data_IF_239497703246
#
_entry.id   IF_239497703246
#
_cell.length_a   1.000
_cell.length_b   1.000
_cell.length_c   1.000
_cell.angle_alpha   90.00
_cell.angle_beta   90.00
_cell.angle_gamma   90.00
#
_symmetry.space_group_name_H-M   'P 1'
#
loop_
_entity.id
_entity.type
_entity.pdbx_description
1 polymer ?
#
# COMPACT_ATOMS: atom_id res chain seq x y z
N UNK A 1 -22.93 16.62 -26.69
CA UNK A 1 -22.12 16.00 -25.86
C UNK A 1 -23.01 14.81 -24.64
N UNK A 2 -23.26 13.82 -24.68
CA UNK A 2 -23.42 13.03 -24.07
C UNK A 2 -23.40 13.73 -22.45
N UNK A 3 -24.60 14.08 -22.33
CA UNK A 3 -25.14 14.47 -20.96
C UNK A 3 -24.81 13.16 -19.83
N UNK A 4 -24.12 13.46 -19.25
CA UNK A 4 -23.87 12.48 -18.04
C UNK A 4 -24.95 12.85 -16.70
N UNK A 5 -25.90 11.59 -16.51
CA UNK A 5 -26.49 11.55 -15.37
C UNK A 5 -26.34 12.33 -14.80
N UNK A 6 -27.39 13.55 -14.05
CA UNK A 6 -27.11 13.97 -12.74
C UNK A 6 -26.85 13.45 -11.65
N UNK A 7 -27.30 12.26 -11.18
CA UNK A 7 -26.96 11.25 -9.99
C UNK A 7 -24.91 10.90 -10.10
N UNK A 8 -24.68 10.40 -11.53
CA UNK A 8 -23.49 10.22 -11.73
C UNK A 8 -22.85 11.50 -11.50
N UNK A 9 -22.77 12.19 -12.42
CA UNK A 9 -21.88 13.49 -12.34
C UNK A 9 -21.78 14.03 -10.41
N UNK A 10 -22.76 13.99 -10.23
CA UNK A 10 -23.12 14.47 -8.50
C UNK A 10 -22.02 13.59 -7.69
N UNK A 11 -22.02 12.07 -7.99
CA UNK A 11 -21.22 10.82 -7.23
C UNK A 11 -19.61 11.50 -7.72
N UNK A 12 -19.18 12.01 -8.83
CA UNK A 12 -17.93 12.23 -8.93
C UNK A 12 -17.55 13.48 -8.49
N UNK A 13 -18.27 14.52 -8.33
CA UNK A 13 -18.23 15.61 -8.05
C UNK A 13 -18.09 15.81 -6.22
N UNK A 14 -18.64 14.85 -5.83
CA UNK A 14 -18.45 14.82 -4.16
C UNK A 14 -17.52 13.71 -3.93
N UNK A 15 -16.57 13.15 -5.05
CA UNK A 15 -15.33 12.74 -4.52
C UNK A 15 -14.51 13.73 -4.88
N UNK A 16 -14.30 14.72 -5.07
CA UNK A 16 -13.19 16.11 -5.60
C UNK A 16 -13.06 16.19 -7.19
N UNK A 17 -13.60 15.38 -7.60
CA UNK A 17 -13.14 15.59 -9.15
C UNK A 17 -13.21 16.29 -9.80
N UNK A 18 -12.96 17.34 -10.97
CA UNK A 18 -13.27 18.34 -11.77
C UNK A 18 -14.16 17.95 -12.77
N UNK A 19 -15.17 18.75 -12.94
CA UNK A 19 -15.85 18.57 -14.07
C UNK A 19 -15.54 18.18 -15.44
N UNK A 20 -14.25 18.91 -15.77
CA UNK A 20 -13.87 19.05 -17.23
C UNK A 20 -13.09 17.06 -17.25
N UNK A 21 -12.26 16.88 -16.09
CA UNK A 21 -11.97 15.32 -15.87
C UNK A 21 -13.25 14.10 -16.10
N UNK A 22 -14.18 14.72 -15.44
CA UNK A 22 -15.20 13.63 -15.43
C UNK A 22 -15.69 13.56 -16.89
N UNK A 23 -16.07 14.80 -17.47
CA UNK A 23 -16.77 14.87 -18.79
C UNK A 23 -15.58 13.84 -19.72
N UNK A 24 -14.05 13.90 -19.45
CA UNK A 24 -13.38 13.08 -20.55
C UNK A 24 -13.28 11.57 -19.82
N UNK A 25 -13.42 10.92 -18.86
CA UNK A 25 -13.24 9.66 -18.85
C UNK A 25 -14.84 9.04 -18.07
N UNK A 26 -15.96 9.29 -17.88
CA UNK A 26 -17.04 9.00 -17.71
C UNK A 26 -18.07 9.10 -18.43
N UNK A 27 -18.90 7.97 -18.76
CA UNK A 27 -20.41 8.12 -19.12
C UNK A 27 -21.20 7.27 -18.46
N UNK A 28 -22.46 7.96 -18.51
CA UNK A 28 -23.65 7.32 -18.06
C UNK A 28 -24.24 6.68 -19.52
N UNK A 29 -24.76 5.09 -18.73
CA UNK A 29 -25.36 4.07 -19.69
C UNK A 29 -26.35 4.09 -19.48
N UNK A 30 -27.67 4.06 -19.93
CA UNK A 30 -28.80 3.63 -19.55
C UNK A 30 -29.19 2.92 -20.95
N UNK A 31 -29.62 1.62 -20.68
CA UNK A 31 -29.92 0.66 -22.09
C UNK A 31 -31.34 0.62 -22.24
N UNK A 32 -32.19 1.66 -21.52
CA UNK A 32 -33.79 1.67 -22.04
C UNK A 32 -33.96 3.13 -23.20
N UNK A 33 -32.77 3.92 -23.20
CA UNK A 33 -32.68 4.76 -23.91
C UNK A 33 -32.04 4.60 -25.06
N UNK A 34 -32.00 5.09 -26.35
CA UNK A 34 -31.65 4.65 -27.83
C UNK A 34 -30.77 5.22 -27.64
N UNK A 35 -29.57 5.07 -28.58
CA UNK A 35 -28.32 5.15 -28.74
C UNK A 35 -27.63 6.74 -28.31
N UNK A 36 -28.84 7.35 -29.38
CA UNK A 36 -28.49 8.59 -29.97
C UNK A 36 -28.85 9.92 -28.63
N UNK A 37 -29.55 9.40 -28.20
CA UNK A 37 -29.97 9.98 -26.09
C UNK A 37 -28.76 9.99 -25.51
N UNK A 38 -28.20 8.75 -25.49
CA UNK A 38 -27.34 8.30 -24.64
C UNK A 38 -25.35 9.17 -25.24
N UNK A 39 -25.65 10.03 -26.23
CA UNK A 39 -24.86 11.07 -26.35
C UNK A 39 -23.78 10.87 -27.30
N UNK A 40 -23.82 9.71 -28.13
CA UNK A 40 -22.18 9.57 -29.08
C UNK A 40 -22.87 8.52 -30.10
N UNK A 41 -23.09 9.06 -31.44
CA UNK A 41 -23.35 8.31 -32.45
C UNK A 41 -22.83 7.09 -33.23
N UNK A 42 -22.16 6.11 -32.05
CA UNK A 42 -21.68 4.79 -32.06
C UNK A 42 -22.05 3.35 -31.64
N UNK A 43 -23.17 2.79 -32.23
CA UNK A 43 -24.14 1.36 -31.25
C UNK A 43 -23.18 0.84 -30.39
N UNK A 44 -21.61 0.62 -30.93
CA UNK A 44 -20.65 -0.01 -29.90
C UNK A 44 -20.62 0.43 -28.46
N UNK A 45 -20.94 1.81 -28.74
CA UNK A 45 -20.34 2.67 -27.27
C UNK A 45 -21.73 2.51 -26.12
N UNK A 46 -22.64 2.25 -26.47
CA UNK A 46 -23.98 2.24 -25.71
C UNK A 46 -24.56 1.27 -24.82
N UNK A 47 -23.58 -0.58 -25.39
CA UNK A 47 -24.21 -1.46 -24.58
C UNK A 47 -23.39 -1.45 -23.12
N UNK A 48 -23.45 -1.66 -21.84
CA UNK A 48 -22.79 -2.49 -21.13
C UNK A 48 -22.49 -3.54 -21.44
N UNK A 49 -22.69 -4.69 -21.98
CA UNK A 49 -22.46 -5.18 -22.03
C UNK A 49 -21.18 -6.13 -23.26
N UNK A 50 -21.36 -4.93 -24.19
CA UNK A 50 -19.96 -5.14 -25.37
C UNK A 50 -19.11 -4.51 -24.58
N UNK A 51 -19.03 -3.51 -23.45
CA UNK A 51 -17.92 -2.93 -22.81
C UNK A 51 -17.23 -4.16 -21.72
N UNK A 52 -18.07 -4.95 -20.98
CA UNK A 52 -17.50 -6.16 -20.20
C UNK A 52 -17.39 -7.63 -20.88
N UNK A 53 -18.24 -7.87 -21.41
CA UNK A 53 -18.18 -8.98 -21.86
C UNK A 53 -17.83 -9.71 -23.27
N UNK A 54 -16.77 -8.50 -23.78
CA UNK A 54 -15.76 -8.64 -25.16
C UNK A 54 -14.92 -9.74 -25.21
N UNK A 55 -14.42 -10.60 -24.17
CA UNK A 55 -13.43 -11.69 -24.08
C UNK A 55 -13.74 -12.67 -24.58
N UNK A 56 -12.70 -12.87 -25.41
CA UNK A 56 -13.08 -14.43 -26.39
C UNK A 56 -13.04 -16.07 -25.51
N UNK A 57 -12.80 -15.78 -24.30
CA UNK A 57 -12.37 -16.89 -23.33
C UNK A 57 -13.55 -17.19 -22.72
N UNK A 58 -15.12 -16.15 -22.68
CA UNK A 58 -16.19 -16.64 -21.96
C UNK A 58 -16.75 -17.48 -22.95
N UNK A 59 -17.76 -17.95 -21.59
CA UNK A 59 -18.16 -19.56 -22.05
C UNK A 59 -19.44 -19.05 -23.59
N UNK A 60 -18.86 -19.78 -24.45
CA UNK A 60 -19.47 -19.25 -25.91
C UNK A 60 -20.68 -20.74 -26.13
N UNK A 61 -21.86 -20.66 -26.52
CA UNK A 61 -22.58 -21.95 -26.78
C UNK A 61 -21.93 -21.54 -28.68
N UNK A 62 -21.82 -23.30 -29.59
CA UNK A 62 -21.67 -23.32 -31.05
C UNK A 62 -21.77 -22.04 -31.95
N UNK A 63 -22.88 -21.67 -31.45
CA UNK A 63 -23.74 -20.31 -32.38
C UNK A 63 -22.91 -18.87 -32.21
N UNK A 64 -21.57 -18.63 -31.47
CA UNK A 64 -21.03 -17.74 -30.69
C UNK A 64 -21.72 -16.93 -29.81
N UNK A 65 -23.03 -17.05 -29.35
CA UNK A 65 -23.50 -16.39 -28.06
C UNK A 65 -22.73 -16.63 -26.75
N UNK A 66 -23.38 -16.00 -25.99
CA UNK A 66 -22.18 -16.59 -24.65
C UNK A 66 -23.74 -17.29 -23.80
N UNK A 67 -22.95 -17.89 -23.22
CA UNK A 67 -23.63 -18.54 -22.07
C UNK A 67 -24.86 -18.64 -21.62
N UNK A 68 -25.95 -18.98 -20.88
CA UNK A 68 -27.16 -18.68 -20.41
C UNK A 68 -26.43 -18.18 -18.64
N UNK A 69 -25.69 -19.26 -18.09
CA UNK A 69 -25.06 -18.84 -17.16
C UNK A 69 -24.57 -17.40 -16.94
N UNK A 70 -23.72 -16.96 -18.00
CA UNK A 70 -22.79 -15.23 -17.87
C UNK A 70 -23.97 -14.51 -18.26
N UNK A 71 -24.75 -14.42 -19.15
CA UNK A 71 -25.84 -13.33 -19.77
C UNK A 71 -26.70 -13.39 -18.02
N UNK A 72 -26.69 -14.88 -17.57
CA UNK A 72 -27.81 -14.53 -16.06
C UNK A 72 -26.84 -13.72 -14.95
N UNK A 73 -25.96 -13.51 -14.82
CA UNK A 73 -24.86 -13.17 -13.73
C UNK A 73 -24.81 -11.54 -14.11
N UNK A 74 -24.47 -10.96 -15.71
CA UNK A 74 -23.92 -9.53 -15.70
C UNK A 74 -25.47 -9.11 -16.59
N UNK A 75 -26.99 -9.96 -16.02
CA UNK A 75 -28.41 -9.23 -16.51
C UNK A 75 -28.93 -7.75 -15.45
N UNK A 76 -27.99 -7.29 -15.01
CA UNK A 76 -28.46 -6.82 -14.16
C UNK A 76 -27.46 -5.02 -14.33
N UNK A 77 -26.84 -5.12 -15.54
CA UNK A 77 -25.79 -3.91 -16.49
C UNK A 77 -26.73 -3.39 -17.28
N UNK A 78 -28.01 -2.60 -16.52
CA UNK A 78 -28.73 -1.55 -17.64
C UNK A 78 -28.75 -0.16 -17.15
N UNK A 79 -28.35 -0.11 -16.20
CA UNK A 79 -28.41 1.66 -15.97
C UNK A 79 -26.95 1.66 -14.85
N UNK A 80 -25.92 2.83 -15.28
CA UNK A 80 -24.81 3.02 -14.15
C UNK A 80 -23.84 3.69 -15.42
N UNK A 81 -22.65 3.78 -14.49
CA UNK A 81 -22.10 5.26 -15.14
C UNK A 81 -20.36 3.65 -15.45
N UNK A 82 -19.47 3.66 -16.99
CA UNK A 82 -18.51 3.33 -17.45
C UNK A 82 -17.42 4.29 -17.18
N UNK A 83 -16.51 4.10 -16.30
CA UNK A 83 -14.97 5.29 -16.49
C UNK A 83 -13.73 4.15 -17.21
N UNK A 84 -12.97 4.75 -18.40
CA UNK A 84 -11.92 4.08 -18.95
C UNK A 84 -11.27 4.94 -19.68
N UNK A 85 -9.81 4.64 -19.19
CA UNK A 85 -8.74 5.59 -19.38
C UNK A 85 -8.24 5.43 -20.71
N UNK A 86 -7.05 5.59 -20.87
CA UNK A 86 -5.67 5.28 -21.39
C UNK A 86 -5.21 4.04 -21.32
N UNK A 87 -4.33 3.02 -22.10
CA UNK A 87 -3.81 1.93 -22.18
C UNK A 87 -2.43 2.33 -22.02
N UNK A 88 -1.62 2.23 -20.62
CA UNK A 88 -0.83 2.71 -20.28
C UNK A 88 0.92 2.49 -21.48
N UNK A 89 0.41 1.17 -21.70
CA UNK A 89 1.50 0.70 -23.12
C UNK A 89 1.47 1.42 -24.16
N UNK A 90 0.46 1.59 -24.74
CA UNK A 90 0.05 2.43 -26.15
C UNK A 90 0.05 3.73 -25.95
N UNK A 91 -0.67 3.94 -25.11
CA UNK A 91 -0.90 5.67 -24.74
C UNK A 91 -2.23 5.91 -26.05
N UNK A 92 -2.78 4.75 -26.17
CA UNK A 92 -3.92 4.79 -27.35
C UNK A 92 -5.60 4.82 -26.15
N UNK A 93 -6.71 4.99 -26.39
CA UNK A 93 -8.03 4.53 -25.68
C UNK A 93 -7.88 3.00 -24.93
N UNK A 94 -7.96 2.52 -24.04
CA UNK A 94 -8.12 1.28 -23.49
C UNK A 94 -9.44 0.55 -23.77
N UNK A 95 -9.95 -0.67 -23.82
CA UNK A 95 -10.63 -1.16 -24.41
C UNK A 95 -11.21 -1.79 -22.69
N UNK A 96 -10.09 -1.77 -21.69
CA UNK A 96 -10.37 -2.07 -20.11
C UNK A 96 -11.16 -0.96 -19.91
N UNK A 97 -11.98 -1.12 -18.98
CA UNK A 97 -12.77 -0.13 -17.63
C UNK A 97 -13.53 -0.49 -16.73
N UNK A 98 -14.36 -0.05 -15.90
CA UNK A 98 -14.81 -0.29 -14.93
C UNK A 98 -16.22 0.60 -14.99
N UNK A 99 -17.59 -0.75 -15.62
CA UNK A 99 -18.66 -0.22 -14.89
C UNK A 99 -19.25 -0.44 -13.48
N UNK A 100 -19.88 0.86 -13.03
CA UNK A 100 -20.33 1.00 -11.96
C UNK A 100 -22.17 0.63 -11.71
N UNK A 101 -23.22 -0.15 -12.18
CA UNK A 101 -24.05 -0.31 -11.80
C UNK A 101 -25.47 0.29 -10.78
N UNK A 102 -26.07 1.12 -10.96
CA UNK A 102 -26.86 1.88 -9.89
C UNK A 102 -27.48 0.37 -9.67
N UNK A 103 -27.52 -0.32 -9.98
CA UNK A 103 -28.26 -1.54 -8.91
C UNK A 103 -27.34 -2.82 -8.75
N UNK A 104 -26.23 -2.74 -8.07
CA UNK A 104 -25.04 -4.04 -7.91
C UNK A 104 -25.90 -5.31 -7.73
N UNK A 105 -25.55 -6.36 -8.45
CA UNK A 105 -25.64 -7.54 -8.06
C UNK A 105 -24.81 -7.79 -7.12
N UNK A 106 -25.40 -8.90 -5.78
CA UNK A 106 -24.44 -9.50 -4.73
C UNK A 106 -23.29 -10.90 -5.13
N UNK A 107 -22.34 -10.66 -4.18
CA UNK A 107 -21.52 -11.75 -4.18
C UNK A 107 -22.03 -12.51 -3.48
N UNK A 108 -21.51 -13.92 -3.73
CA UNK A 108 -22.20 -15.66 -3.00
C UNK A 108 -22.55 -15.39 -1.50
N UNK A 109 -21.43 -14.34 -0.83
CA UNK A 109 -21.57 -13.82 0.66
C UNK A 109 -22.75 -12.74 0.54
N UNK A 110 -23.21 -12.24 -0.13
CA UNK A 110 -24.90 -11.30 0.24
C UNK A 110 -24.54 -9.92 0.03
N UNK A 111 -23.24 -9.56 -0.23
CA UNK A 111 -22.22 -8.06 -0.25
C UNK A 111 -22.70 -7.70 -1.58
N UNK A 112 -22.67 -6.57 -1.73
CA UNK A 112 -23.01 -5.67 -3.47
C UNK A 112 -21.39 -5.29 -4.14
N UNK A 113 -21.11 -6.35 -5.49
CA UNK A 113 -20.34 -6.00 -6.11
C UNK A 113 -20.20 -4.71 -7.11
N UNK A 114 -19.97 -3.16 -6.23
CA UNK A 114 -20.10 -2.03 -6.59
C UNK A 114 -19.55 -1.81 -8.15
N UNK A 115 -18.07 -2.93 -8.68
CA UNK A 115 -17.72 -2.23 -9.59
C UNK A 115 -17.68 -3.68 -10.53
N UNK A 116 -17.81 -3.30 -11.91
CA UNK A 116 -17.73 -4.89 -12.41
C UNK A 116 -16.61 -4.35 -13.67
N UNK A 117 -15.63 -5.32 -14.04
CA UNK A 117 -14.63 -5.27 -14.92
C UNK A 117 -15.10 -6.52 -15.92
N UNK A 118 -14.20 -6.00 -17.22
CA UNK A 118 -14.65 -7.31 -18.26
C UNK A 118 -13.47 -8.80 -17.51
N UNK A 119 -14.74 -9.54 -17.62
CA UNK A 119 -14.39 -10.83 -17.20
C UNK A 119 -13.69 -11.60 -17.97
N UNK A 120 -12.17 -12.17 -17.33
CA UNK A 120 -11.22 -13.24 -17.84
C UNK A 120 -10.25 -12.11 -19.07
N UNK A 121 -10.14 -10.96 -18.92
CA UNK A 121 -9.20 -10.77 -19.39
C UNK A 121 -8.17 -10.16 -18.35
N UNK A 122 -7.11 -9.30 -18.46
CA UNK A 122 -6.38 -9.01 -18.08
C UNK A 122 -6.89 -7.46 -17.37
N UNK A 123 -6.36 -7.47 -15.89
CA UNK A 123 -7.11 -6.00 -15.24
C UNK A 123 -5.64 -5.05 -15.69
N UNK A 124 -6.30 -3.67 -16.03
CA UNK A 124 -5.17 -2.82 -16.60
C UNK A 124 -5.55 -1.54 -15.04
N UNK A 125 -4.33 -0.94 -15.47
CA UNK A 125 -4.33 0.62 -15.09
C UNK A 125 -5.62 1.55 -15.33
N UNK A 126 -6.17 2.90 -14.06
CA UNK A 126 -6.89 3.73 -14.24
C UNK A 126 -5.97 4.91 -15.06
N UNK A 127 -5.87 4.82 -16.14
CA UNK A 127 -4.31 6.12 -16.77
C UNK A 127 -5.92 7.19 -17.19
N UNK A 128 -5.92 7.32 -16.55
CA UNK A 128 -6.89 8.89 -17.22
C UNK A 128 -6.76 10.15 -17.78
N UNK A 129 -7.57 10.40 -18.82
CA UNK A 129 -7.66 11.42 -19.95
C UNK A 129 -7.72 12.54 -19.20
N UNK A 130 -7.07 13.96 -19.16
CA UNK A 130 -6.67 14.65 -18.69
C UNK A 130 -6.86 15.97 -19.65
N UNK A 131 -7.25 17.45 -19.63
CA UNK A 131 -7.21 18.73 -19.78
C UNK A 131 -6.16 19.48 -20.48
N UNK A 132 -5.67 20.41 -20.51
CA UNK A 132 -4.64 21.12 -20.84
C UNK A 132 -4.57 22.08 -19.03
N UNK A 133 -5.48 22.38 -18.82
CA UNK A 133 -6.04 23.21 -17.43
C UNK A 133 -5.16 22.18 -16.74
N UNK A 134 -5.47 20.80 -16.33
CA UNK A 134 -5.04 19.52 -15.51
C UNK A 134 -3.07 19.75 -15.35
N UNK A 135 -2.71 19.49 -17.13
CA UNK A 135 -1.18 19.47 -17.67
C UNK A 135 -0.91 20.82 -16.72
N UNK A 136 -1.01 21.68 -17.27
CA UNK A 136 -0.58 23.13 -16.24
C UNK A 136 -0.27 22.87 -15.35
N UNK A 137 -1.26 22.57 -14.35
CA UNK A 137 -1.72 22.47 -12.89
C UNK A 137 -0.38 21.59 -12.31
N UNK A 138 -0.65 20.50 -12.95
CA UNK A 138 0.82 19.26 -12.33
C UNK A 138 2.44 19.88 -12.90
N UNK A 139 2.31 20.66 -13.86
CA UNK A 139 3.73 21.18 -14.55
C UNK A 139 4.22 22.19 -13.41
N UNK A 140 3.28 23.08 -13.02
CA UNK A 140 3.44 23.98 -11.97
C UNK A 140 3.76 23.44 -10.38
N UNK A 141 2.88 22.55 -10.44
CA UNK A 141 3.06 21.56 -9.08
C UNK A 141 4.62 21.13 -8.78
N UNK A 142 4.98 20.36 -10.17
CA UNK A 142 6.23 19.52 -10.31
C UNK A 142 7.23 20.75 -10.23
N UNK A 143 7.26 22.25 -10.52
CA UNK A 143 7.97 23.06 -10.93
C UNK A 143 8.61 22.74 -12.17
N UNK A 144 7.94 22.45 -12.88
CA UNK A 144 8.79 22.11 -14.36
C UNK A 144 8.28 23.20 -15.62
N UNK A 145 8.76 23.26 -16.64
CA UNK A 145 8.56 23.98 -17.50
C UNK A 145 7.06 23.65 -18.09
N UNK A 146 6.18 24.23 -18.86
CA UNK A 146 4.72 23.46 -18.95
C UNK A 146 5.11 23.83 -20.72
N UNK A 147 5.09 22.53 -21.57
CA UNK A 147 5.00 22.74 -22.60
C UNK A 147 3.90 23.67 -23.59
N UNK A 148 4.32 23.90 -24.88
CA UNK A 148 3.13 24.79 -25.39
C UNK A 148 1.83 24.09 -25.89
N UNK A 149 1.17 23.99 -24.86
CA UNK A 149 0.20 22.75 -24.74
C UNK A 149 -1.06 23.37 -26.16
N UNK A 150 -0.91 24.56 -26.75
CA UNK A 150 -2.09 24.98 -27.61
C UNK A 150 -1.62 24.66 -29.21
N UNK A 151 0.03 23.98 -29.19
CA UNK A 151 0.57 23.78 -30.34
C UNK A 151 0.25 22.17 -30.09
N UNK A 152 -0.48 21.18 -29.50
CA UNK A 152 -0.86 20.20 -29.35
C UNK A 152 -2.62 20.28 -29.81
N UNK A 153 -3.31 19.20 -30.40
CA UNK A 153 -4.39 18.71 -30.79
C UNK A 153 -4.92 18.52 -29.26
N UNK A 154 -6.64 18.70 -29.74
CA UNK A 154 -7.39 18.46 -28.31
C UNK A 154 -7.46 16.57 -28.33
N UNK A 155 -7.38 15.58 -29.31
CA UNK A 155 -7.35 14.76 -29.16
C UNK A 155 -5.73 13.92 -28.77
N UNK A 156 -5.05 14.77 -28.92
CA UNK A 156 -3.41 14.34 -28.31
C UNK A 156 -3.30 14.61 -27.02
N UNK A 157 -3.65 15.67 -26.61
CA UNK A 157 -3.41 16.23 -24.88
C UNK A 157 -3.63 14.72 -24.35
N UNK A 158 -4.48 13.86 -23.83
CA UNK A 158 -4.45 13.03 -22.49
C UNK A 158 -2.93 12.11 -22.95
N UNK A 159 -2.41 11.89 -24.82
CA UNK A 159 -1.29 10.56 -24.70
C UNK A 159 -0.01 11.68 -24.83
N UNK A 160 -0.04 13.08 -25.47
CA UNK A 160 1.29 13.62 -24.54
C UNK A 160 1.49 14.07 -23.49
N UNK A 161 0.42 14.16 -22.58
CA UNK A 161 0.61 14.37 -21.12
C UNK A 161 1.28 13.35 -20.84
N UNK A 162 0.59 11.78 -20.51
CA UNK A 162 1.49 10.59 -20.35
C UNK A 162 2.80 10.37 -20.91
N UNK A 163 2.98 11.04 -21.91
CA UNK A 163 4.30 10.46 -22.45
C UNK A 163 5.33 11.60 -21.79
N UNK A 164 5.21 12.70 -21.87
CA UNK A 164 5.43 13.69 -21.01
C UNK A 164 5.69 13.33 -19.35
N UNK A 165 4.59 12.78 -18.96
CA UNK A 165 5.12 12.13 -17.14
C UNK A 165 6.04 11.08 -17.22
N UNK A 166 5.73 10.19 -18.33
CA UNK A 166 6.85 9.31 -18.76
C UNK A 166 8.42 9.98 -18.75
N UNK A 167 8.82 10.96 -19.07
CA UNK A 167 10.25 11.58 -19.79
C UNK A 167 10.93 12.44 -18.57
N UNK A 168 9.31 12.42 -17.56
CA UNK A 168 9.89 13.89 -16.77
C UNK A 168 9.77 12.81 -15.26
N UNK A 169 11.01 11.82 -15.21
CA UNK A 169 10.79 11.23 -13.59
C UNK A 169 10.37 12.11 -12.14
N UNK A 170 11.22 13.31 -12.32
CA UNK A 170 11.17 14.03 -11.08
C UNK A 170 9.71 14.23 -10.74
N UNK A 171 8.70 13.94 -11.61
CA UNK A 171 7.49 14.10 -11.43
C UNK A 171 6.60 12.56 -10.80
N UNK A 172 6.69 12.74 -9.59
CA UNK A 172 6.16 11.26 -8.61
C UNK A 172 5.16 10.81 -9.37
N UNK A 173 4.38 9.50 -9.24
CA UNK A 173 3.08 8.54 -9.46
C UNK A 173 2.85 8.31 -8.33
N UNK A 174 1.71 8.94 -8.04
CA UNK A 174 0.76 8.34 -6.74
C UNK A 174 -0.43 7.62 -7.46
N UNK A 175 -0.01 5.97 -6.80
CA UNK A 175 -0.83 4.64 -7.01
C UNK A 175 -1.96 4.75 -5.97
N UNK A 176 -3.07 5.03 -6.29
CA UNK A 176 -4.27 4.41 -5.43
C UNK A 176 -5.46 3.35 -6.06
N UNK A 177 -6.56 3.30 -4.98
CA UNK A 177 -7.38 2.43 -5.56
C UNK A 177 -8.60 2.67 -6.07
N UNK A 178 -9.00 2.57 -7.45
CA UNK A 178 -10.00 2.91 -7.99
C UNK A 178 -10.16 4.07 -8.82
N UNK A 179 -10.76 4.47 -9.89
CA UNK A 179 -10.83 5.71 -10.54
C UNK A 179 -10.93 7.25 -9.86
N UNK A 180 -12.41 7.12 -9.28
CA UNK A 180 -12.51 8.28 -8.37
C UNK A 180 -11.22 9.21 -7.75
N UNK A 181 -10.34 8.22 -6.67
CA UNK A 181 -9.63 9.03 -6.17
C UNK A 181 -8.40 9.21 -7.34
N UNK A 182 -8.13 8.87 -8.15
CA UNK A 182 -7.30 9.17 -9.20
C UNK A 182 -7.44 10.52 -9.78
N UNK A 183 -9.39 10.17 -9.96
CA UNK A 183 -9.48 11.74 -10.93
C UNK A 183 -9.40 13.17 -9.65
N UNK A 184 -9.44 12.35 -8.36
CA UNK A 184 -9.37 13.69 -7.33
C UNK A 184 -8.22 14.13 -7.37
N UNK A 185 -7.07 13.01 -7.59
CA UNK A 185 -5.76 13.53 -7.47
C UNK A 185 -5.39 14.24 -8.75
N UNK A 186 -5.32 13.71 -9.58
CA UNK A 186 -5.61 14.65 -10.76
C UNK A 186 -6.01 15.60 -11.27
N UNK A 187 -7.19 16.16 -10.49
CA UNK A 187 -8.14 17.31 -10.64
C UNK A 187 -7.21 18.55 -10.09
N UNK A 188 -6.42 17.79 -9.04
CA UNK A 188 -5.50 18.96 -7.76
C UNK A 188 -4.46 18.57 -8.12
N UNK A 189 -3.85 18.31 -9.73
CA UNK A 189 -2.56 18.74 -9.89
C UNK A 189 -1.30 17.81 -9.62
N UNK A 190 -1.84 16.31 -8.94
CA UNK A 190 -1.10 15.46 -8.85
C UNK A 190 -1.17 14.12 -9.59
N UNK A 191 -0.06 13.69 -10.22
CA UNK A 191 -0.05 13.00 -11.57
C UNK A 191 -0.43 11.36 -10.25
N UNK A 192 -1.28 11.14 -10.77
CA UNK A 192 -2.11 9.63 -9.98
C UNK A 192 -2.53 8.44 -11.30
N UNK A 193 -2.53 7.20 -10.92
CA UNK A 193 -2.92 6.05 -11.73
C UNK A 193 -3.28 5.25 -10.79
N UNK A 194 -4.79 4.92 -11.50
CA UNK A 194 -5.57 3.74 -10.52
C UNK A 194 -5.39 2.25 -10.93
N UNK A 195 -5.36 1.53 -9.85
CA UNK A 195 -5.31 0.21 -9.38
C UNK A 195 -6.56 -0.37 -9.30
N UNK A 196 -7.54 -1.44 -10.29
CA UNK A 196 -8.60 -1.66 -9.91
C UNK A 196 -8.65 -2.45 -8.33
N UNK A 197 -7.66 -2.64 -7.85
CA UNK A 197 -7.78 -2.98 -6.51
C UNK A 197 -6.55 -3.21 -5.63
N UNK A 198 -6.15 -3.00 -4.40
CA UNK A 198 -4.16 -3.25 -3.81
C UNK A 198 -3.68 -4.00 -4.47
N UNK A 199 -4.30 -5.06 -4.44
CA UNK A 199 -3.41 -6.27 -5.53
C UNK A 199 -2.95 -5.85 -7.03
N UNK A 200 -3.69 -5.10 -7.66
CA UNK A 200 -3.42 -4.76 -8.95
C UNK A 200 -2.31 -4.59 -9.53
N UNK A 201 -1.22 -4.18 -9.13
CA UNK A 201 0.05 -3.67 -9.51
C UNK A 201 1.00 -5.37 -9.77
N UNK A 202 0.47 -6.15 -9.09
CA UNK A 202 1.72 -7.38 -9.63
C UNK A 202 0.30 -8.60 -9.71
N UNK A 203 1.39 -9.42 -10.30
CA UNK A 203 0.72 -10.67 -10.58
C UNK A 203 1.62 -11.68 -9.72
N UNK A 204 0.79 -12.41 -8.98
CA UNK A 204 1.16 -13.89 -7.98
C UNK A 204 1.22 -15.13 -8.45
N UNK A 205 0.23 -15.25 -9.77
CA UNK A 205 -0.58 -16.25 -10.82
C UNK A 205 -0.43 -16.41 -12.02
N UNK A 206 0.06 -17.43 -12.68
CA UNK A 206 -0.07 -17.64 -13.95
C UNK A 206 -1.37 -17.48 -14.34
N UNK A 207 -1.63 -17.86 -15.78
CA UNK A 207 -2.46 -17.67 -16.50
C UNK A 207 -3.94 -18.67 -15.67
N UNK A 208 -3.43 -20.39 -15.43
CA UNK A 208 -3.85 -20.78 -15.08
C UNK A 208 -4.29 -20.66 -13.54
N UNK A 209 -3.78 -20.07 -13.11
CA UNK A 209 -4.05 -19.49 -11.42
C UNK A 209 -3.00 -20.26 -10.52
N UNK A 210 -2.22 -20.88 -10.90
CA UNK A 210 -1.32 -21.35 -10.37
C UNK A 210 -0.10 -20.24 -9.91
N UNK A 211 0.38 -20.67 -8.17
CA UNK A 211 1.44 -19.54 -8.02
C UNK A 211 2.43 -19.19 -8.50
N UNK A 212 2.82 -18.03 -8.71
CA UNK A 212 4.41 -17.74 -9.11
C UNK A 212 5.36 -17.93 -8.34
N UNK A 213 6.41 -18.69 -8.75
CA UNK A 213 7.75 -18.48 -7.50
C UNK A 213 8.13 -16.95 -7.34
N UNK A 214 7.84 -16.25 -7.80
CA UNK A 214 8.07 -14.55 -7.93
C UNK A 214 7.06 -14.20 -8.37
N UNK A 215 6.58 -12.73 -7.42
CA UNK A 215 6.00 -12.15 -7.97
C UNK A 215 6.04 -11.15 -9.31
N UNK A 216 5.38 -10.26 -10.06
CA UNK A 216 5.73 -9.96 -11.42
C UNK A 216 5.09 -8.74 -11.36
N UNK A 217 5.62 -7.10 -11.39
CA UNK A 217 4.84 -6.39 -11.81
C UNK A 217 4.23 -6.12 -13.07
N UNK A 218 2.84 -5.80 -13.13
CA UNK A 218 2.15 -5.46 -14.45
C UNK A 218 2.92 -4.98 -15.52
N UNK A 219 3.48 -5.24 -16.80
CA UNK A 219 3.65 -4.34 -17.71
C UNK A 219 3.36 -2.69 -17.59
N UNK A 220 2.28 -2.83 -17.00
CA UNK A 220 1.60 -1.08 -17.88
C UNK A 220 2.62 -0.31 -16.41
N UNK A 221 2.65 -1.15 -15.08
CA UNK A 221 3.69 -0.35 -14.35
C UNK A 221 4.86 0.05 -14.46
N UNK A 222 5.31 -1.11 -15.42
CA UNK A 222 6.60 -0.73 -15.68
C UNK A 222 7.32 0.53 -17.00
N UNK A 223 6.21 0.22 -17.88
CA UNK A 223 6.56 1.83 -18.55
C UNK A 223 6.75 3.26 -17.53
N UNK A 224 6.59 2.86 -16.30
CA UNK A 224 6.74 4.03 -15.13
C UNK A 224 8.48 4.19 -14.64
N UNK A 225 9.35 2.96 -14.89
CA UNK A 225 10.35 2.10 -13.90
C UNK A 225 11.32 3.84 -14.16
N UNK A 226 11.17 4.35 -15.02
CA UNK A 226 12.71 5.36 -15.22
C UNK A 226 13.23 5.56 -13.77
N UNK A 227 14.66 5.62 -14.74
CA UNK A 227 15.40 5.81 -12.95
C UNK A 227 15.16 7.30 -12.65
N UNK A 228 15.34 7.61 -11.06
CA UNK A 228 14.87 8.51 -9.99
C UNK A 228 13.25 8.64 -10.12
N UNK A 229 12.93 8.04 -10.47
CA UNK A 229 11.41 8.34 -10.06
C UNK A 229 10.77 7.83 -8.19
N UNK A 230 9.94 8.26 -8.33
CA UNK A 230 9.18 8.72 -7.21
C UNK A 230 7.89 7.71 -7.37
N UNK A 231 7.85 6.96 -6.20
CA UNK A 231 5.91 6.06 -6.71
C UNK A 231 5.62 6.46 -5.11
N UNK A 232 4.62 6.91 -5.30
CA UNK A 232 3.78 7.08 -3.97
C UNK A 232 2.53 6.29 -4.12
N UNK A 233 2.36 5.56 -2.37
CA UNK A 233 1.02 4.45 -2.59
C UNK A 233 0.23 5.26 -1.41
N UNK A 234 -1.26 5.39 -2.45
CA UNK A 234 -2.35 6.19 -1.44
C UNK A 234 -3.83 5.38 -1.49
N UNK A 235 -3.56 4.50 -0.74
CA UNK A 235 -4.49 3.05 -0.72
C UNK A 235 -5.52 3.65 0.47
N UNK A 236 -6.99 3.14 0.40
CA UNK A 236 -7.78 3.70 1.68
C UNK A 236 -7.29 3.78 3.22
N UNK A 237 -7.48 4.53 3.60
CA UNK A 237 -6.88 4.02 5.45
C UNK A 237 -7.87 3.50 6.27
N UNK A 238 -8.39 2.30 5.82
CA UNK A 238 -9.44 1.48 6.59
C UNK A 238 -9.23 0.96 8.19
N UNK A 239 -9.86 1.31 8.46
CA UNK A 239 -9.98 0.81 10.54
C UNK A 239 -9.88 -0.40 10.86
N UNK A 240 -9.93 -1.18 9.47
CA UNK A 240 -10.08 -2.70 10.20
C UNK A 240 -8.44 -3.42 10.17
N UNK A 241 -8.61 -4.15 11.27
CA UNK A 241 -6.78 -4.88 11.31
C UNK A 241 -6.57 -5.55 10.05
N UNK A 242 -8.09 -6.85 9.72
CA UNK A 242 -7.30 -7.13 8.25
C UNK A 242 -7.25 -6.19 7.32
N UNK A 243 -7.76 -5.45 6.81
CA UNK A 243 -7.61 -4.62 5.42
C UNK A 243 -6.64 -4.03 6.10
N UNK A 244 -6.27 -3.31 6.97
CA UNK A 244 -4.62 -2.65 7.11
C UNK A 244 -3.20 -3.59 7.16
N UNK A 245 -3.95 -5.01 7.05
CA UNK A 245 -2.76 -5.95 6.99
C UNK A 245 -2.46 -6.16 5.73
N UNK A 246 -3.52 -5.95 4.86
CA UNK A 246 -3.74 -6.70 3.71
C UNK A 246 -3.12 -4.99 2.50
N UNK A 247 -3.42 -3.77 2.91
CA UNK A 247 -2.71 -2.97 2.33
C UNK A 247 -1.69 -3.20 2.24
N UNK A 248 -1.18 -3.19 3.70
CA UNK A 248 0.61 -3.01 4.03
C UNK A 248 1.56 -3.97 2.95
N UNK A 249 0.67 -5.43 3.28
CA UNK A 249 0.94 -6.46 2.23
C UNK A 249 1.16 -5.87 1.00
N UNK A 250 -0.09 -5.55 0.36
CA UNK A 250 0.23 -4.95 -1.11
C UNK A 250 0.93 -4.13 -1.56
N UNK A 251 1.06 -2.85 -0.48
CA UNK A 251 2.49 -1.91 -0.43
C UNK A 251 3.74 -2.36 -0.93
N UNK A 252 3.91 -3.69 0.47
CA UNK A 252 5.09 -3.71 0.62
C UNK A 252 5.40 -4.79 -0.24
N UNK A 253 4.51 -6.11 -1.23
CA UNK A 253 5.08 -6.70 -2.47
C UNK A 253 4.82 -5.94 -3.79
N UNK A 254 4.17 -4.64 -3.78
CA UNK A 254 3.71 -3.87 -5.06
C UNK A 254 5.73 -2.92 -5.09
N UNK A 255 5.47 -2.28 -3.95
CA UNK A 255 6.87 -1.48 -3.69
C UNK A 255 8.10 -1.65 -3.82
N UNK A 256 8.15 -3.24 -3.47
CA UNK A 256 9.72 -4.09 -2.92
C UNK A 256 10.16 -4.22 -5.07
N UNK A 257 8.87 -4.67 -5.75
CA UNK A 257 8.80 -4.19 -7.21
C UNK A 257 9.32 -3.26 -8.00
N UNK A 258 8.79 -2.22 -8.02
CA UNK A 258 8.91 -0.74 -8.41
C UNK A 258 10.16 -0.36 -7.69
N UNK A 259 10.87 -1.00 -6.66
CA UNK A 259 12.20 -0.21 -6.07
C UNK A 259 13.38 -0.64 -7.29
N UNK A 260 14.69 0.18 -7.29
CA UNK A 260 15.21 0.38 -8.03
C UNK A 260 16.37 1.06 -8.29
N UNK A 261 17.44 0.98 -9.47
CA UNK A 261 18.03 1.96 -9.46
C UNK A 261 17.32 4.02 -9.14
N UNK A 262 17.79 4.72 -8.07
CA UNK A 262 17.37 5.43 -7.91
C UNK A 262 15.94 5.99 -7.33
N UNK A 263 15.58 4.93 -7.75
CA UNK A 263 13.26 5.05 -7.53
C UNK A 263 13.62 4.61 -5.58
N UNK A 264 12.10 6.22 -5.76
CA UNK A 264 12.34 6.05 -4.11
C UNK A 264 10.89 5.71 -4.27
N UNK A 265 10.41 4.84 -3.05
CA UNK A 265 9.25 4.28 -2.77
C UNK A 265 8.48 4.92 -1.50
N UNK A 266 6.96 5.64 -1.37
CA UNK A 266 6.60 6.38 -0.43
C UNK A 266 5.53 6.15 -0.17
N UNK A 267 4.60 6.24 0.84
CA UNK A 267 3.21 6.18 1.69
C UNK A 267 2.56 7.47 2.32
N UNK A 268 1.87 7.84 1.49
CA UNK A 268 0.48 8.45 2.34
C UNK A 268 0.07 8.22 3.40
N UNK A 269 0.33 8.99 4.20
CA UNK A 269 -0.69 8.16 5.50
C UNK A 269 -1.37 9.83 6.40
N UNK A 270 -3.21 9.75 6.97
CA UNK A 270 -3.44 10.82 7.64
C UNK A 270 -4.04 10.30 8.89
N UNK A 271 -4.27 10.87 9.71
CA UNK A 271 -5.41 10.77 10.59
C UNK A 271 -6.02 10.10 10.28
N UNK A 272 -6.92 9.01 10.99
CA UNK A 272 -7.83 8.15 10.50
C UNK A 272 -9.26 9.16 10.88
N UNK A 273 -9.69 9.72 9.90
CA UNK A 273 -10.65 10.60 9.65
C UNK A 273 -12.09 10.36 9.00
N UNK A 274 -11.46 10.32 7.63
CA UNK A 274 -12.00 9.58 6.29
C UNK A 274 -11.15 8.66 5.75
N UNK A 275 -12.27 7.65 5.14
CA UNK A 275 -11.11 6.61 4.55
C UNK A 275 -10.57 6.81 2.96
N UNK A 276 -10.80 7.84 2.02
CA UNK A 276 -10.24 7.59 1.15
C UNK A 276 -9.51 8.99 1.16
N UNK A 277 -8.51 9.48 -0.07
CA UNK A 277 -7.99 10.76 0.13
C UNK A 277 -8.66 11.82 -1.06
N UNK A 278 -9.92 10.97 -1.59
CA UNK A 278 -10.68 11.72 -2.10
C UNK A 278 -11.93 12.49 -1.01
N UNK A 279 -12.22 11.43 -0.41
CA UNK A 279 -12.98 12.52 0.70
C UNK A 279 -12.11 13.19 2.13
N UNK A 280 -11.02 13.22 1.77
CA UNK A 280 -9.95 14.14 2.86
C UNK A 280 -9.99 15.36 1.82
N UNK A 281 -10.14 15.48 0.22
CA UNK A 281 -9.80 16.22 -0.21
C UNK A 281 -10.97 17.58 -0.15
N UNK A 282 -12.46 16.41 -0.69
CA UNK A 282 -13.75 17.19 0.01
C UNK A 282 -14.06 17.67 0.91
N UNK A 283 -13.32 17.03 2.40
CA UNK A 283 -13.74 17.28 3.58
C UNK A 283 -12.63 18.78 3.96
N UNK A 284 -11.80 18.72 3.92
CA UNK A 284 -10.11 19.19 3.87
C UNK A 284 -9.61 20.50 3.34
N UNK A 285 -9.97 20.13 2.02
CA UNK A 285 -9.42 20.84 0.80
C UNK A 285 -7.79 20.57 0.49
N UNK A 286 -7.17 21.14 -0.72
CA UNK A 286 -6.07 21.09 -1.46
C UNK A 286 -4.82 21.25 -0.38
N UNK A 287 -5.19 22.09 0.50
CA UNK A 287 -3.62 22.44 1.23
C UNK A 287 -3.76 21.20 2.19
N UNK A 288 -5.25 20.32 2.49
CA UNK A 288 -4.42 18.89 3.39
C UNK A 288 -3.76 18.15 2.29
N UNK A 289 -4.31 18.18 1.46
CA UNK A 289 -3.50 17.49 0.34
C UNK A 289 -2.28 17.39 0.30
N UNK A 290 -1.81 18.47 0.10
CA UNK A 290 -0.43 19.63 -0.02
C UNK A 290 0.38 18.89 1.58
N UNK A 291 -0.32 19.07 2.27
CA UNK A 291 0.64 18.78 3.50
C UNK A 291 0.38 17.28 3.68
N UNK A 292 -0.37 16.22 3.53
CA UNK A 292 -0.33 14.75 3.33
C UNK A 292 0.46 14.13 2.72
N UNK A 293 0.85 14.82 1.40
CA UNK A 293 1.52 14.49 0.23
C UNK A 293 3.41 14.75 1.04
N UNK A 294 3.48 16.09 1.23
CA UNK A 294 4.71 16.49 1.60
C UNK A 294 4.91 15.98 3.15
N UNK A 295 4.09 15.28 3.74
CA UNK A 295 4.48 14.42 4.81
C UNK A 295 4.45 13.22 5.02
N UNK A 296 4.51 12.20 3.69
CA UNK A 296 4.48 10.90 2.99
C UNK A 296 5.58 10.35 3.65
N UNK A 297 5.70 9.58 3.88
CA UNK A 297 6.77 8.64 4.61
C UNK A 297 7.55 7.44 3.61
N UNK A 298 8.30 7.17 3.72
CA UNK A 298 9.07 6.15 3.10
C UNK A 298 9.12 4.76 3.01
N UNK A 299 8.79 3.88 2.29
CA UNK A 299 8.10 2.42 2.36
C UNK A 299 9.29 2.18 4.07
N UNK A 300 10.50 1.81 3.66
CA UNK A 300 10.95 1.28 4.90
C UNK A 300 10.50 1.50 6.63
N UNK A 301 10.01 3.19 6.31
CA UNK A 301 9.49 3.54 7.20
C UNK A 301 8.52 2.81 8.13
N UNK A 302 7.53 3.21 6.92
CA UNK A 302 6.15 2.80 6.63
C UNK A 302 6.02 0.50 7.27
N UNK A 303 6.64 0.27 6.79
CA UNK A 303 7.07 -1.25 7.07
C UNK A 303 7.16 -1.33 8.82
N UNK A 304 8.24 0.02 9.42
CA UNK A 304 8.63 -0.56 10.77
C UNK A 304 7.24 0.14 11.70
N UNK A 305 6.62 0.59 11.11
CA UNK A 305 5.93 1.70 11.99
C UNK A 305 4.93 0.49 13.24
N UNK A 306 4.29 -0.11 12.28
CA UNK A 306 3.41 -1.34 13.16
C UNK A 306 4.14 -2.19 14.54
N UNK A 307 5.69 -2.49 14.10
CA UNK A 307 6.59 -2.46 15.21
C UNK A 307 7.11 -1.89 15.96
N UNK A 308 7.25 -0.37 16.08
CA UNK A 308 7.55 0.65 16.60
C UNK A 308 6.89 1.32 17.60
N UNK A 309 5.55 1.79 17.17
CA UNK A 309 4.50 1.71 17.85
C UNK A 309 4.39 0.54 19.43
N UNK A 310 5.00 0.37 20.32
CA UNK A 310 4.83 -0.07 21.89
C UNK A 310 3.85 0.20 22.69
N UNK A 311 3.11 1.40 22.45
CA UNK A 311 1.81 2.24 22.78
C UNK A 311 0.77 1.47 23.64
N UNK A 312 0.61 0.01 22.52
CA UNK A 312 -0.79 -0.88 22.70
C UNK A 312 0.00 -2.18 23.67
N UNK A 313 1.00 -1.93 23.94
CA UNK A 313 1.73 -3.27 24.72
C UNK A 313 1.93 -2.56 26.12
N UNK A 314 1.63 -1.42 26.62
CA UNK A 314 2.19 -0.74 28.03
C UNK A 314 0.60 -1.57 29.09
N UNK A 315 1.54 -2.52 29.99
CA UNK A 315 0.15 -3.13 30.89
C UNK A 315 0.06 -2.15 31.86
N UNK A 316 1.66 -1.45 32.50
CA UNK A 316 1.74 -0.95 33.71
C UNK A 316 2.08 0.71 33.10
N UNK A 317 1.68 1.75 33.85
CA UNK A 317 2.76 3.22 33.60
C UNK A 317 2.82 3.60 35.19
N UNK A 318 4.07 4.35 35.93
CA UNK A 318 4.76 4.73 37.01
C UNK A 318 4.65 6.54 36.67
N UNK A 319 4.39 6.68 37.56
CA UNK A 319 4.86 8.34 37.80
C UNK A 319 5.53 8.56 38.82
N UNK A 320 7.51 8.30 38.89
CA UNK A 320 7.58 8.22 39.65
C UNK A 320 9.06 8.76 39.26
N UNK A 321 9.54 9.79 39.59
CA UNK A 321 11.30 10.19 39.28
C UNK A 321 12.11 8.70 39.25
N UNK A 322 12.04 7.46 39.75
CA UNK A 322 13.08 7.12 39.36
C UNK A 322 12.33 5.38 39.91
N UNK A 323 12.76 4.21 38.76
CA UNK A 323 12.20 3.07 38.96
C UNK A 323 11.41 2.57 39.85
N UNK A 324 12.56 2.81 41.15
CA UNK A 324 12.40 2.36 42.79
C UNK A 324 12.49 0.64 42.51
N UNK A 325 11.55 0.06 43.01
CA UNK A 325 11.35 -1.75 43.38
C UNK A 325 10.03 -2.07 42.69
N UNK A 326 10.39 -1.68 41.77
CA UNK A 326 9.33 -2.27 40.38
C UNK A 326 9.08 -3.52 40.27
N UNK A 327 7.77 -4.06 40.97
CA UNK A 327 7.83 -5.86 40.70
C UNK A 327 7.27 -6.29 39.50
N UNK A 328 8.56 -7.39 38.88
CA UNK A 328 7.93 -7.59 37.51
C UNK A 328 6.58 -9.05 38.03
N UNK A 329 5.68 -9.18 36.95
CA UNK A 329 4.83 -9.89 36.78
C UNK A 329 5.27 -11.39 36.92
N UNK A 330 5.15 -12.36 37.68
CA UNK A 330 6.12 -13.58 38.50
C UNK A 330 5.55 -14.86 36.96
N UNK A 331 4.10 -14.27 35.99
CA UNK A 331 3.80 -15.27 35.11
C UNK A 331 4.73 -14.59 33.68
N UNK A 332 5.35 -13.35 33.59
CA UNK A 332 5.14 -12.60 32.43
C UNK A 332 6.95 -13.39 31.72
N UNK A 333 6.83 -13.73 30.44
CA UNK A 333 7.99 -14.16 29.62
C UNK A 333 8.62 -13.08 29.02
N UNK A 334 7.74 -12.43 28.82
CA UNK A 334 9.12 -10.83 28.46
C UNK A 334 8.37 -9.91 28.73
N UNK A 335 8.97 -8.67 29.38
CA UNK A 335 9.21 -7.45 30.19
C UNK A 335 9.97 -6.43 29.12
N UNK A 336 8.92 -4.97 28.85
CA UNK A 336 9.06 -4.14 28.47
C UNK A 336 9.42 -2.62 29.03
N UNK A 337 10.13 -2.59 29.17
CA UNK A 337 10.57 -1.11 30.03
C UNK A 337 11.09 -0.07 29.54
N UNK A 338 10.10 0.94 29.56
CA UNK A 338 9.95 1.84 28.68
C UNK A 338 10.72 3.53 29.72
N UNK A 339 11.63 3.82 30.03
CA UNK A 339 11.26 5.34 30.71
C UNK A 339 12.54 6.12 29.98
N UNK A 340 12.93 7.67 30.71
CA UNK A 340 13.57 8.56 29.80
C UNK A 340 15.39 8.37 30.46
N UNK A 341 16.02 8.60 29.82
CA UNK A 341 17.27 8.47 30.18
C UNK A 341 17.96 8.85 32.04
N UNK A 342 18.52 8.34 32.79
CA UNK A 342 18.72 8.77 34.14
C UNK A 342 17.27 8.54 35.57
N UNK A 343 16.22 7.40 34.91
CA UNK A 343 15.43 7.00 35.76
C UNK A 343 15.27 6.11 36.43
N UNK A 344 16.39 4.98 36.58
CA UNK A 344 17.05 3.81 37.71
C UNK A 344 16.81 2.81 36.25
N UNK A 345 16.83 2.77 35.40
CA UNK A 345 16.38 1.29 34.04
C UNK A 345 17.70 0.05 34.64
N UNK A 346 18.96 0.78 34.46
CA UNK A 346 20.20 0.09 34.80
C UNK A 346 20.38 -0.54 36.07
N UNK A 347 19.71 0.66 36.93
CA UNK A 347 19.72 -0.16 38.87
C UNK A 347 18.64 -0.69 39.10
N UNK A 348 17.56 -1.21 37.81
CA UNK A 348 16.40 -1.88 38.24
C UNK A 348 16.79 -3.37 37.79
N UNK A 349 17.96 -3.02 36.57
CA UNK A 349 17.83 -4.34 35.76
C UNK A 349 19.67 -5.11 36.59
N UNK A 350 19.96 -4.53 37.29
CA UNK A 350 20.90 -4.76 38.04
C UNK A 350 20.59 -5.86 39.58
N UNK A 351 19.67 -4.99 39.75
CA UNK A 351 18.63 -5.95 41.13
C UNK A 351 18.20 -7.50 40.60
N UNK A 352 17.30 -7.09 39.33
CA UNK A 352 16.99 -8.53 39.01
C UNK A 352 18.15 -9.60 38.62
N UNK A 353 19.35 -9.10 38.01
CA UNK A 353 19.99 -9.98 37.69
C UNK A 353 20.91 -10.66 38.88
N UNK A 354 20.86 -10.09 40.11
CA UNK A 354 21.28 -10.24 41.38
C UNK A 354 20.27 -11.48 41.63
N UNK A 355 19.22 -10.50 42.11
CA UNK A 355 18.02 -11.87 42.44
C UNK A 355 18.39 -13.54 41.57
N UNK A 356 18.16 -13.19 39.95
CA UNK A 356 18.80 -14.00 39.33
C UNK A 356 19.37 -15.45 39.88
N UNK A 357 20.77 -14.32 39.88
CA UNK A 357 22.12 -15.40 39.98
C UNK A 357 21.75 -15.90 41.54
N UNK A 358 21.27 -14.92 42.19
CA UNK A 358 21.25 -15.71 44.05
C UNK A 358 20.27 -17.19 44.00
N UNK A 359 19.78 -17.03 43.00
CA UNK A 359 18.37 -18.56 42.63
C UNK A 359 19.67 -19.04 41.93
N UNK A 360 20.69 -19.21 41.04
CA UNK A 360 21.24 -19.62 39.93
C UNK A 360 20.77 -19.71 39.01
N UNK A 361 20.15 -18.82 37.97
CA UNK A 361 19.05 -18.76 37.42
C UNK A 361 20.12 -17.38 36.38
N UNK A 362 20.81 -18.56 34.53
CA UNK A 362 21.64 -18.05 33.93
C UNK A 362 21.48 -16.16 33.52
N UNK A 363 22.30 -15.42 33.47
CA UNK A 363 21.29 -14.34 33.05
C UNK A 363 22.60 -13.61 31.40
N UNK A 364 21.78 -13.03 30.88
CA UNK A 364 22.59 -13.21 29.34
C UNK A 364 21.95 -11.38 29.30
N UNK A 365 23.00 -10.71 29.07
CA UNK A 365 22.81 -9.56 28.62
C UNK A 365 23.55 -9.39 27.21
N UNK A 366 22.78 -8.72 25.95
CA UNK A 366 23.09 -8.76 24.77
C UNK A 366 22.67 -6.99 24.32
N UNK A 367 23.71 -6.48 23.96
CA UNK A 367 24.29 -4.94 23.83
C UNK A 367 24.25 -4.78 22.25
N UNK A 368 24.74 -3.80 22.04
CA UNK A 368 25.55 -3.24 20.57
C UNK A 368 26.75 -2.92 20.26
N UNK A 369 27.46 -2.56 21.51
CA UNK A 369 28.86 -1.56 21.52
C UNK A 369 29.84 -2.69 23.08
N UNK A 370 30.51 -3.19 22.65
CA UNK A 370 31.39 -3.77 23.45
C UNK A 370 31.81 -3.08 24.87
N UNK A 371 32.14 -1.72 24.45
CA UNK A 371 32.48 -0.92 25.50
C UNK A 371 31.21 -0.33 26.67
N UNK A 372 30.36 -0.42 25.95
CA UNK A 372 29.11 -0.46 26.73
C UNK A 372 28.70 -1.80 27.04
N UNK A 373 28.78 -2.62 26.74
CA UNK A 373 28.55 -4.31 27.55
C UNK A 373 29.63 -4.58 28.46
N UNK A 374 30.59 -4.01 28.65
CA UNK A 374 31.54 -3.80 29.82
C UNK A 374 31.36 -2.69 30.66
N UNK A 375 30.69 -1.81 30.48
CA UNK A 375 30.50 -1.30 31.53
C UNK A 375 29.04 -1.41 32.35
N UNK A 376 28.00 -2.51 31.44
CA UNK A 376 26.98 -2.51 31.73
C UNK A 376 27.45 -4.34 32.79
N UNK A 377 28.23 -4.70 32.26
CA UNK A 377 28.90 -6.05 32.93
C UNK A 377 28.94 -5.75 34.01
N UNK A 378 30.01 -4.49 34.37
CA UNK A 378 30.40 -4.11 36.02
C UNK A 378 29.31 -3.89 36.70
N UNK A 379 28.03 -3.15 36.24
CA UNK A 379 26.95 -2.75 37.25
C UNK A 379 25.91 -3.80 36.98
N UNK A 380 25.83 -4.74 36.50
CA UNK A 380 25.41 -5.70 36.49
C UNK A 380 25.83 -7.16 37.38
N UNK A 381 27.39 -6.63 37.89
CA UNK A 381 28.10 -8.18 38.23
C UNK A 381 28.42 -9.26 37.49
N UNK A 382 28.04 -9.02 36.19
CA UNK A 382 28.41 -10.09 34.91
C UNK A 382 29.81 -9.88 34.34
N UNK A 383 30.29 -10.46 33.54
CA UNK A 383 31.43 -10.94 33.34
C UNK A 383 31.29 -10.13 31.62
N UNK A 384 31.75 -9.16 30.93
CA UNK A 384 31.75 -9.68 29.21
C UNK A 384 32.60 -11.02 28.91
N UNK A 385 31.64 -11.53 27.41
CA UNK A 385 32.40 -12.59 26.83
C UNK A 385 33.81 -13.35 26.83
N UNK A 386 34.71 -12.29 27.02
CA UNK A 386 36.01 -12.37 26.26
C UNK A 386 36.79 -12.18 27.56
N UNK A 387 36.14 -12.01 28.66
CA UNK A 387 36.91 -12.38 29.96
C UNK A 387 36.10 -13.08 30.70
N UNK A 388 35.91 -14.21 30.63
CA UNK A 388 34.73 -15.37 31.30
C UNK A 388 35.89 -16.21 32.22
N UNK A 389 35.45 -16.22 33.53
CA UNK A 389 35.74 -17.12 34.58
C UNK A 389 34.90 -18.26 34.57
N UNK A 390 34.86 -19.39 35.26
CA UNK A 390 34.48 -20.65 35.65
C UNK A 390 33.11 -20.18 36.04
N UNK A 391 33.48 -18.98 36.98
CA UNK A 391 32.04 -18.18 37.39
C UNK A 391 31.27 -17.60 36.43
N UNK A 392 31.61 -16.71 35.60
CA UNK A 392 30.87 -15.76 34.06
C UNK A 392 30.30 -17.26 33.57
N UNK A 393 31.00 -18.18 33.39
CA UNK A 393 30.35 -19.39 32.33
C UNK A 393 29.43 -20.26 32.90
N UNK A 394 28.66 -20.01 34.21
CA UNK A 394 27.43 -20.88 34.77
C UNK A 394 26.35 -19.99 35.14
N UNK A 395 27.07 -18.70 35.83
CA UNK A 395 25.68 -17.75 36.46
C UNK A 395 25.39 -17.06 35.28
N UNK A 396 26.30 -16.89 33.54
CA UNK A 396 25.51 -15.80 32.77
C UNK A 396 27.04 -14.64 32.51
N UNK A 397 26.49 -13.62 31.51
CA UNK A 397 27.65 -12.87 30.66
C UNK A 397 27.08 -11.96 30.04
N UNK A 398 27.38 -10.78 29.41
CA UNK A 398 27.37 -9.66 28.64
C UNK A 398 28.00 -9.68 27.18
N UNK A 399 27.31 -9.50 26.10
CA UNK A 399 27.89 -9.95 24.65
C UNK A 399 26.96 -8.62 23.84
N UNK A 400 27.84 -8.78 22.71
CA UNK A 400 27.58 -7.75 21.79
C UNK A 400 26.45 -8.81 20.82
N UNK A 401 25.41 -7.98 20.20
CA UNK A 401 24.54 -8.59 18.97
C UNK A 401 25.22 -9.48 18.27
N UNK A 402 26.27 -9.19 17.23
CA UNK A 402 27.26 -9.67 16.48
C UNK A 402 27.97 -10.85 16.58
N UNK A 403 27.85 -11.24 18.53
CA UNK A 403 28.63 -12.63 18.96
C UNK A 403 27.85 -13.47 19.01
N UNK A 404 26.28 -13.75 18.89
CA UNK A 404 25.23 -14.70 18.85
C UNK A 404 25.40 -15.35 17.36
N UNK A 405 26.40 -15.85 17.50
CA UNK A 405 26.73 -16.82 16.27
C UNK A 405 27.42 -18.17 16.36
N UNK A 406 27.49 -19.17 15.58
CA UNK A 406 28.42 -20.89 16.25
C UNK A 406 29.67 -20.52 16.39
N UNK A 407 30.52 -19.32 15.58
CA UNK A 407 32.00 -19.23 15.77
C UNK A 407 32.37 -18.28 17.05
N UNK A 408 31.36 -17.75 17.63
CA UNK A 408 31.44 -16.67 19.01
C UNK A 408 32.22 -17.75 19.65
N UNK A 409 33.14 -17.39 20.79
CA UNK A 409 33.45 -17.38 22.04
C UNK A 409 32.80 -16.78 23.07
N UNK A 410 32.24 -17.71 24.27
CA UNK A 410 32.36 -18.76 24.64
C UNK A 410 30.66 -19.14 23.52
N UNK A 411 30.55 -20.69 22.59
CA UNK A 411 30.03 -20.88 22.00
C UNK A 411 28.55 -20.75 22.92
N UNK A 412 27.71 -20.44 22.11
CA UNK A 412 26.10 -20.59 23.06
C UNK A 412 25.51 -21.36 23.43
N UNK A 413 25.79 -22.26 22.37
CA UNK A 413 25.32 -23.95 22.74
C UNK A 413 25.60 -24.56 24.06
N UNK A 414 26.38 -24.28 25.11
CA UNK A 414 26.00 -24.71 26.33
C UNK A 414 25.99 -23.99 28.05
N UNK A 415 24.89 -23.15 27.78
CA UNK A 415 24.85 -22.50 28.76
C UNK A 415 22.98 -22.73 29.37
N UNK A 416 22.42 -22.85 28.25
CA UNK A 416 21.04 -23.80 28.68
C UNK A 416 20.92 -24.82 27.69
N UNK A 417 20.18 -26.03 28.42
CA UNK A 417 19.63 -27.10 27.28
C UNK A 417 18.35 -26.63 26.36
N UNK A 418 18.87 -25.51 25.50
CA UNK A 418 18.26 -24.56 24.33
C UNK A 418 18.31 -24.88 23.13
N UNK A 419 18.25 -25.92 22.18
CA UNK A 419 18.07 -26.07 20.85
C UNK A 419 18.58 -25.14 20.40
N UNK A 420 19.82 -25.79 19.61
CA UNK A 420 20.00 -24.84 18.11
C UNK A 420 19.24 -23.88 18.26
N UNK A 421 19.77 -22.75 17.71
CA UNK A 421 19.33 -21.48 17.61
C UNK A 421 18.51 -21.85 15.91
N UNK A 422 19.02 -22.56 14.90
CA UNK A 422 18.87 -22.94 13.82
C UNK A 422 17.45 -23.53 13.77
N UNK A 423 17.02 -24.14 14.78
CA UNK A 423 15.50 -25.26 15.19
C UNK A 423 14.31 -24.47 15.04
N UNK A 424 14.85 -23.15 16.06
CA UNK A 424 13.69 -21.90 16.12
C UNK A 424 13.58 -20.58 14.80
N UNK A 425 14.38 -21.18 13.79
CA UNK A 425 13.91 -20.37 12.84
C UNK A 425 13.55 -21.40 11.22
N UNK A 426 13.43 -22.49 11.76
CA UNK A 426 12.37 -23.30 10.73
C UNK A 426 11.20 -22.40 10.47
N UNK A 427 10.60 -22.18 9.16
CA UNK A 427 9.09 -21.70 9.37
C UNK A 427 8.50 -22.73 9.50
N UNK A 428 7.62 -22.30 10.45
CA UNK A 428 6.24 -23.74 10.48
C UNK A 428 5.37 -23.93 9.47
N UNK A 429 5.63 -24.80 8.51
CA UNK A 429 5.15 -25.20 7.32
C UNK A 429 3.56 -24.92 7.17
#
# INVERSE_FOLDING_TARGET
MPTLNTQHLTEWLNSGVSPDLIELNVRSIDTSKPPEENGLGTAIADDPHQLILYSENLQRHKTGRLSESVLKKYRHLNLGWWCAGLNALTLGSSQWGCFKPDSPRLSQDGKPIKYEHPPKEATELFVLRVTRHIWRTVAKKAKLECPDLEAIANENISREFWQWVKDNPTVPVIITEGAKKTGSLLSHGYVAIGLPGIYGGYRSKDAEGNPLIKKELIPQLQVFLQTGREFVFCFDNDPKPSTRKAVRTAIANCGNLLAGEKRTISVMEWRQRVKGIDDLIVADGEGKLDQVFAARVRLEAYKLAPYTDISPLVSHRFDSRYLGNLSAPETAQLIGLKSPKGTGKTEWLAKQAAIAMDQSIPVIVVTHREQLGKELGNRLGLEYRTELTRIGKNLGYVLCIDSLHPKATPHLIQIVGMMPWSSLMKPSR
#
